data_IF_023370132835
#
_entry.id   IF_023370132835
#
_cell.length_a   1.000
_cell.length_b   1.000
_cell.length_c   1.000
_cell.angle_alpha   90.00
_cell.angle_beta   90.00
_cell.angle_gamma   90.00
#
_symmetry.space_group_name_H-M   'P 1'
#
loop_
_entity.id
_entity.type
_entity.pdbx_description
1 polymer ?
#
# COMPACT_ATOMS: atom_id res chain seq x y z
N UNK A 1 -4.09 11.98 -16.33
CA UNK A 1 -5.18 12.45 -15.59
C UNK A 1 -4.50 11.77 -14.33
N UNK A 2 -4.64 11.70 -12.91
CA UNK A 2 -4.34 11.44 -11.95
C UNK A 2 -5.24 10.07 -11.01
N UNK A 3 -5.17 9.47 -10.72
CA UNK A 3 -6.00 8.82 -10.04
C UNK A 3 -5.45 8.84 -8.43
N UNK A 4 -6.31 8.72 -7.61
CA UNK A 4 -5.92 8.95 -6.49
C UNK A 4 -5.52 7.49 -5.49
N UNK A 5 -5.98 6.00 -6.06
CA UNK A 5 -5.66 4.66 -5.91
C UNK A 5 -5.28 4.26 -7.45
N UNK A 6 -4.60 3.15 -7.10
CA UNK A 6 -3.98 2.14 -8.36
C UNK A 6 -4.32 0.96 -7.76
N UNK A 7 -5.46 0.07 -8.59
CA UNK A 7 -5.05 -1.60 -8.36
C UNK A 7 -4.16 -2.46 -9.13
N UNK A 8 -3.10 -3.44 -9.40
CA UNK A 8 -3.07 -4.12 -10.22
C UNK A 8 -3.92 -5.28 -9.81
N UNK A 9 -4.05 -5.96 -10.87
CA UNK A 9 -4.85 -7.38 -10.95
C UNK A 9 -4.31 -8.46 -11.45
N UNK A 10 -4.08 -9.43 -11.11
CA UNK A 10 -3.28 -10.51 -12.16
C UNK A 10 -4.20 -11.65 -12.09
N UNK A 11 -4.06 -12.59 -13.00
CA UNK A 11 -5.17 -13.95 -13.66
C UNK A 11 -3.96 -14.89 -13.55
N UNK A 12 -4.04 -16.03 -13.06
CA UNK A 12 -3.29 -17.24 -13.70
C UNK A 12 -4.49 -18.45 -13.85
N UNK A 13 -4.67 -19.30 -14.64
CA UNK A 13 -5.49 -20.27 -15.00
C UNK A 13 -5.07 -21.25 -16.24
N UNK A 14 -5.73 -22.34 -16.36
CA UNK A 14 -5.24 -23.25 -17.38
C UNK A 14 -5.74 -23.09 -18.83
N UNK A 15 -6.62 -22.43 -19.05
CA UNK A 15 -7.28 -21.45 -20.48
C UNK A 15 -6.87 -20.38 -20.63
N UNK A 16 -6.17 -20.05 -21.52
CA UNK A 16 -6.04 -18.28 -21.63
C UNK A 16 -7.22 -17.85 -21.90
N UNK A 17 -8.06 -18.75 -23.24
CA UNK A 17 -9.37 -17.58 -24.28
C UNK A 17 -9.93 -17.40 -22.56
N UNK A 18 -10.19 -18.42 -21.82
CA UNK A 18 -11.29 -18.38 -20.72
C UNK A 18 -11.16 -17.12 -19.60
N UNK A 19 -9.26 -17.38 -19.04
CA UNK A 19 -9.08 -16.05 -18.20
C UNK A 19 -9.15 -14.37 -18.39
N UNK A 20 -9.03 -14.58 -19.93
CA UNK A 20 -9.12 -13.32 -20.75
C UNK A 20 -10.82 -12.53 -21.10
N UNK A 21 -11.45 -13.57 -21.44
CA UNK A 21 -12.79 -13.51 -21.59
C UNK A 21 -13.43 -12.77 -20.12
N UNK A 22 -13.33 -13.55 -18.92
CA UNK A 22 -13.36 -13.34 -17.57
C UNK A 22 -12.87 -12.02 -17.10
N UNK A 23 -11.35 -12.10 -17.49
CA UNK A 23 -11.01 -9.94 -17.25
C UNK A 23 -11.53 -9.29 -17.80
N UNK A 24 -12.13 -9.15 -19.20
CA UNK A 24 -12.59 -8.05 -20.06
C UNK A 24 -14.02 -8.12 -19.35
N UNK A 25 -14.75 -9.38 -18.97
CA UNK A 25 -16.13 -8.85 -18.44
C UNK A 25 -15.87 -8.28 -17.32
N UNK A 26 -15.21 -8.63 -16.08
CA UNK A 26 -14.90 -7.88 -15.19
C UNK A 26 -14.54 -6.37 -15.34
N UNK A 27 -13.60 -6.30 -16.46
CA UNK A 27 -13.42 -4.84 -16.31
C UNK A 27 -14.46 -3.81 -17.47
N UNK A 28 -15.36 -4.48 -17.68
CA UNK A 28 -16.54 -3.88 -18.09
C UNK A 28 -17.03 -3.43 -17.41
N UNK A 29 -17.29 -4.60 -16.63
CA UNK A 29 -18.60 -4.39 -15.47
C UNK A 29 -17.85 -2.78 -14.29
N UNK A 30 -16.53 -3.23 -14.14
CA UNK A 30 -16.13 -2.31 -12.92
C UNK A 30 -16.17 -0.62 -14.20
N UNK A 31 -15.72 -0.66 -15.41
CA UNK A 31 -15.82 0.44 -15.83
C UNK A 31 -17.14 1.66 -16.00
N UNK A 32 -18.38 -0.18 -16.44
CA UNK A 32 -19.24 0.50 -16.14
C UNK A 32 -20.33 1.27 -15.53
N UNK A 33 -19.94 0.35 -13.91
CA UNK A 33 -20.30 0.72 -12.50
C UNK A 33 -19.75 2.49 -12.45
N UNK A 34 -18.45 2.55 -12.85
CA UNK A 34 -17.77 3.77 -12.64
C UNK A 34 -16.96 3.54 -11.02
N UNK A 35 -16.66 2.06 -10.98
CA UNK A 35 -15.76 1.73 -10.09
C UNK A 35 -14.18 2.29 -10.42
N UNK A 36 -13.96 1.70 -11.60
CA UNK A 36 -12.75 1.76 -12.47
C UNK A 36 -12.98 3.27 -13.33
N UNK A 37 -12.07 3.90 -13.97
CA UNK A 37 -12.24 5.28 -14.12
C UNK A 37 -11.35 5.47 -15.75
N UNK A 38 -10.28 4.10 -15.68
CA UNK A 38 -9.35 3.94 -16.58
C UNK A 38 -8.14 2.98 -16.31
N UNK A 39 -7.88 2.19 -16.99
CA UNK A 39 -6.81 1.07 -17.11
C UNK A 39 -6.19 0.88 -18.18
N UNK A 40 -5.22 -0.27 -18.19
CA UNK A 40 -5.04 -0.86 -19.43
C UNK A 40 -4.75 -2.64 -18.97
N UNK A 41 -4.64 -3.14 -20.03
CA UNK A 41 -4.49 -4.36 -19.71
C UNK A 41 -2.89 -4.91 -20.72
N UNK A 42 -2.33 -5.87 -19.86
CA UNK A 42 -1.02 -5.84 -20.62
C UNK A 42 -1.32 -7.02 -21.97
N UNK A 43 -0.55 -6.92 -23.01
CA UNK A 43 -0.58 -7.76 -23.67
C UNK A 43 0.10 -8.57 -24.29
N UNK A 44 1.10 -8.35 -23.42
CA UNK A 44 2.43 -9.51 -23.53
C UNK A 44 3.13 -9.53 -22.06
N UNK A 45 3.52 -10.62 -22.08
CA UNK A 45 4.52 -10.57 -20.75
C UNK A 45 5.55 -10.06 -20.36
N UNK A 46 5.75 -8.74 -21.17
CA UNK A 46 6.97 -7.57 -21.26
C UNK A 46 5.93 -6.72 -20.68
N UNK A 47 5.04 -6.41 -20.99
CA UNK A 47 4.19 -5.52 -20.49
C UNK A 47 3.45 -5.55 -19.06
N UNK A 48 2.90 -6.98 -18.56
CA UNK A 48 3.02 -7.54 -17.16
C UNK A 48 4.29 -7.23 -16.62
N UNK A 49 5.35 -7.80 -16.57
CA UNK A 49 6.15 -7.23 -15.90
C UNK A 49 6.60 -5.80 -15.68
N UNK A 50 6.07 -4.85 -16.67
CA UNK A 50 6.45 -3.86 -16.55
C UNK A 50 5.24 -2.53 -15.53
N UNK A 51 4.20 -2.98 -15.40
CA UNK A 51 3.43 -3.50 -14.50
C UNK A 51 3.50 -3.63 -13.47
N UNK A 52 3.96 -4.99 -13.04
CA UNK A 52 4.77 -5.21 -11.89
C UNK A 52 5.94 -4.44 -11.24
N UNK A 53 6.67 -4.06 -12.01
CA UNK A 53 8.01 -3.24 -11.96
C UNK A 53 7.28 -1.79 -11.14
N UNK A 54 6.37 -1.20 -11.57
CA UNK A 54 5.51 0.10 -10.93
C UNK A 54 5.46 -0.43 -9.31
N UNK A 55 4.83 -1.77 -9.20
CA UNK A 55 4.21 -2.22 -7.28
C UNK A 55 5.64 -2.67 -7.22
N UNK A 56 6.37 -2.92 -7.14
CA UNK A 56 7.64 -3.79 -6.95
C UNK A 56 8.66 -2.49 -6.17
N UNK A 57 8.83 -1.56 -7.37
CA UNK A 57 9.37 -0.11 -7.44
C UNK A 57 9.17 0.84 -6.03
N UNK A 58 7.98 0.46 -5.57
CA UNK A 58 7.61 1.30 -4.30
C UNK A 58 8.45 1.40 -3.17
N UNK A 59 8.73 0.63 -2.93
CA UNK A 59 9.98 0.53 -1.71
C UNK A 59 10.93 0.95 -1.61
N UNK A 60 11.83 0.49 -3.02
CA UNK A 60 13.38 1.33 -3.65
C UNK A 60 12.79 2.94 -3.86
N UNK A 61 11.84 3.30 -4.57
CA UNK A 61 11.58 4.96 -4.63
C UNK A 61 11.41 5.62 -3.42
N UNK A 62 10.81 4.89 -2.26
CA UNK A 62 10.43 5.23 -0.94
C UNK A 62 11.77 5.67 0.03
N UNK A 63 13.03 4.74 -0.07
CA UNK A 63 13.90 4.23 0.24
C UNK A 63 15.26 4.98 -0.71
N UNK A 64 14.50 5.45 -1.96
CA UNK A 64 15.94 6.41 -2.53
C UNK A 64 15.00 8.08 -1.89
N UNK A 65 14.04 8.32 -1.52
CA UNK A 65 13.72 10.20 -1.14
C UNK A 65 14.25 9.88 -0.03
N UNK A 66 14.38 8.86 1.11
CA UNK A 66 15.00 8.88 2.54
C UNK A 66 14.12 9.03 3.51
N UNK A 67 14.40 8.89 4.75
CA UNK A 67 14.14 9.53 5.26
C UNK A 67 12.36 8.45 6.25
N UNK A 68 12.82 7.06 5.66
CA UNK A 68 11.53 6.22 5.44
C UNK A 68 11.18 4.99 6.94
N UNK A 69 10.16 5.39 7.75
CA UNK A 69 9.60 4.84 8.59
C UNK A 69 8.55 3.67 8.29
N UNK A 70 9.06 1.81 8.09
CA UNK A 70 8.13 0.79 6.92
C UNK A 70 7.24 0.39 8.05
N UNK A 71 6.09 0.26 7.73
CA UNK A 71 5.38 -0.61 9.12
C UNK A 71 4.54 -1.87 8.35
N UNK A 72 4.88 -2.75 8.25
CA UNK A 72 4.31 -4.34 7.84
C UNK A 72 3.05 -4.49 8.20
N UNK A 73 1.75 -4.59 8.57
CA UNK A 73 0.88 -4.93 9.22
C UNK A 73 -0.55 -5.68 8.69
N UNK A 74 -1.09 -6.29 9.30
CA UNK A 74 -2.71 -6.63 8.47
C UNK A 74 -3.83 -6.55 9.46
N UNK A 75 -4.42 -6.10 9.01
CA UNK A 75 -5.90 -4.94 9.63
C UNK A 75 -7.28 -6.07 8.62
N UNK A 76 -8.45 -5.81 9.36
CA UNK A 76 -9.49 -6.41 8.38
C UNK A 76 -9.90 -4.88 7.43
N UNK A 77 -9.86 -5.57 6.22
CA UNK A 77 -9.85 -4.90 5.00
C UNK A 77 -10.62 -3.89 4.69
N UNK A 78 -11.74 -3.84 5.28
CA UNK A 78 -12.94 -2.44 5.77
C UNK A 78 -11.98 -1.03 6.34
N UNK A 79 -10.85 -1.46 7.20
CA UNK A 79 -10.28 -0.54 7.78
C UNK A 79 -8.83 -0.27 7.06
N UNK A 80 -8.34 -0.92 6.17
CA UNK A 80 -7.18 -1.08 5.75
C UNK A 80 -6.34 0.54 5.04
N UNK A 81 -7.19 1.01 4.69
CA UNK A 81 -7.07 2.68 3.97
C UNK A 81 -6.94 3.67 5.11
N UNK A 82 -7.79 3.40 6.24
CA UNK A 82 -8.66 4.32 7.08
C UNK A 82 -7.57 4.37 8.19
N UNK A 83 -6.10 3.52 7.99
CA UNK A 83 -4.84 3.48 8.95
C UNK A 83 -4.41 4.88 8.36
N UNK A 84 -4.37 4.50 7.16
CA UNK A 84 -3.04 6.09 5.89
C UNK A 84 -3.75 7.23 6.64
N UNK A 85 -5.04 7.17 6.53
CA UNK A 85 -5.52 8.87 6.85
C UNK A 85 -4.95 9.08 8.19
N UNK A 86 -5.06 7.73 8.68
CA UNK A 86 -5.49 8.43 10.23
C UNK A 86 -3.80 8.85 10.95
N UNK A 87 -2.88 8.32 9.71
CA UNK A 87 -1.42 8.30 9.92
C UNK A 87 -1.13 9.53 9.40
N UNK A 88 -1.86 10.02 8.47
CA UNK A 88 -1.52 11.70 8.05
C UNK A 88 -2.22 12.84 8.95
N UNK A 89 -3.37 12.23 9.87
CA UNK A 89 -3.71 13.35 10.89
C UNK A 89 -2.09 13.40 11.88
N UNK A 90 -1.61 12.36 12.14
CA UNK A 90 -0.79 12.07 13.35
C UNK A 90 0.36 12.89 12.74
N UNK A 91 0.72 12.59 11.38
CA UNK A 91 2.10 13.13 11.47
C UNK A 91 1.56 14.75 11.02
N UNK A 92 0.58 15.50 10.72
CA UNK A 92 -0.22 16.66 10.74
C UNK A 92 0.11 17.46 12.16
N UNK A 93 -0.55 16.69 13.36
CA UNK A 93 0.14 17.08 14.77
C UNK A 93 1.16 16.88 15.11
N UNK A 94 1.86 16.29 14.58
CA UNK A 94 3.20 16.40 15.03
C UNK A 94 4.20 17.46 14.46
N UNK A 95 3.20 18.36 13.65
CA UNK A 95 4.03 19.37 13.16
C UNK A 95 4.96 18.75 11.78
N UNK A 96 4.74 17.80 11.16
CA UNK A 96 5.40 16.94 10.01
C UNK A 96 4.56 17.10 9.02
N UNK A 97 3.20 17.66 8.71
CA UNK A 97 2.89 17.37 7.51
C UNK A 97 3.29 18.46 6.31
N UNK A 98 3.98 18.92 6.34
CA UNK A 98 4.72 19.81 5.27
C UNK A 98 6.62 19.06 4.69
N UNK A 99 6.75 17.86 5.74
CA UNK A 99 8.41 17.80 5.53
C UNK A 99 7.98 15.93 5.60
N UNK A 100 6.85 15.34 6.14
CA UNK A 100 6.35 14.17 5.66
C UNK A 100 5.57 13.45 4.73
N UNK A 101 5.81 12.31 3.98
CA UNK A 101 4.59 11.77 3.13
C UNK A 101 4.55 10.81 3.91
N UNK A 102 2.80 10.08 4.18
CA UNK A 102 2.45 8.88 4.46
C UNK A 102 2.02 8.16 3.00
N UNK A 103 2.55 7.01 2.86
CA UNK A 103 2.13 6.05 1.65
C UNK A 103 1.59 4.59 2.14
N UNK A 104 0.52 4.28 1.81
CA UNK A 104 0.03 2.77 1.80
C UNK A 104 -0.17 2.28 0.59
N UNK A 105 0.24 1.32 0.52
CA UNK A 105 0.31 -0.19 -0.34
C UNK A 105 0.40 -1.33 0.04
N UNK A 106 0.04 -2.21 -0.60
CA UNK A 106 -0.05 -3.87 0.28
C UNK A 106 -0.63 -4.39 -0.72
N UNK A 107 -0.89 -5.74 0.18
CA UNK A 107 -1.90 -6.57 -0.73
C UNK A 107 -3.65 -6.32 0.14
N UNK A 108 -4.11 -5.87 -0.75
CA UNK A 108 -6.01 -5.93 -0.47
C UNK A 108 -6.69 -7.24 -0.31
N UNK A 109 -6.49 -7.86 -1.33
CA UNK A 109 -7.08 -9.00 -0.90
C UNK A 109 -6.70 -10.27 0.60
N UNK A 110 -5.81 -9.48 1.37
CA UNK A 110 -5.35 -10.45 2.71
C UNK A 110 -5.55 -9.97 3.89
N UNK A 111 -5.65 -8.44 3.25
CA UNK A 111 -5.85 -7.33 4.45
C UNK A 111 -4.55 -6.54 5.09
N UNK A 112 -3.47 -7.32 4.17
CA UNK A 112 -2.02 -6.77 4.57
C UNK A 112 -1.79 -5.14 4.22
N UNK A 113 -0.79 -4.39 4.62
CA UNK A 113 -0.51 -3.16 4.65
C UNK A 113 0.67 -2.79 5.05
N UNK A 114 1.61 -2.49 3.86
CA UNK A 114 2.79 -1.35 4.43
C UNK A 114 2.73 -0.09 4.74
N UNK A 115 2.62 0.44 5.39
CA UNK A 115 2.66 1.70 5.39
C UNK A 115 3.82 2.21 6.18
N UNK A 116 4.14 3.38 5.18
CA UNK A 116 5.32 4.09 5.30
C UNK A 116 5.18 5.32 5.65
N UNK A 117 6.28 6.01 5.92
CA UNK A 117 6.34 7.97 6.22
C UNK A 117 7.92 8.21 5.86
N UNK A 118 7.86 8.70 5.03
CA UNK A 118 8.79 8.86 4.26
C UNK A 118 9.28 10.99 4.69
N UNK A 119 10.16 11.31 5.67
CA UNK A 119 10.36 12.08 5.95
C UNK A 119 11.86 13.12 5.50
N UNK A 120 12.18 12.69 4.58
CA UNK A 120 13.92 13.27 4.37
C UNK A 120 13.83 14.77 5.19
N UNK A 121 15.45 14.86 5.54
CA UNK A 121 15.93 15.76 6.97
C UNK A 121 15.19 15.90 7.82
N UNK A 122 14.31 14.93 8.47
CA UNK A 122 13.54 15.19 9.77
C UNK A 122 14.02 14.09 10.42
N UNK A 123 14.97 14.70 11.80
CA UNK A 123 15.48 13.27 12.69
C UNK A 123 14.35 12.34 12.83
N UNK A 124 15.54 11.08 12.71
CA UNK A 124 14.35 9.82 12.34
C UNK A 124 13.61 9.58 14.16
N UNK A 125 14.47 9.78 15.16
CA UNK A 125 13.68 9.27 16.74
C UNK A 125 12.65 10.77 16.55
N UNK A 126 12.72 11.71 15.95
CA UNK A 126 11.26 12.61 16.27
C UNK A 126 10.32 11.93 15.35
N UNK A 127 10.51 11.41 13.92
CA UNK A 127 9.20 10.86 13.38
C UNK A 127 9.11 9.46 13.96
N UNK A 128 9.70 9.13 14.69
CA UNK A 128 9.44 7.56 15.21
C UNK A 128 8.82 7.84 16.22
N UNK A 129 8.66 8.67 17.40
CA UNK A 129 8.10 9.09 18.30
C UNK A 129 6.52 9.59 18.02
N UNK A 130 6.43 10.58 17.23
CA UNK A 130 4.91 11.01 16.86
C UNK A 130 4.43 8.99 15.95
N UNK A 131 4.76 8.58 15.69
CA UNK A 131 4.25 6.87 14.78
C UNK A 131 4.00 5.88 16.13
N UNK A 132 5.09 6.12 16.92
CA UNK A 132 5.11 5.13 18.13
C UNK A 132 4.42 6.26 19.26
N UNK A 133 3.78 4.91 20.26
CA UNK A 133 3.36 3.44 19.87
C UNK A 133 2.00 3.94 19.08
N UNK A 134 1.40 4.49 18.74
CA UNK A 134 0.41 4.90 18.04
C UNK A 134 0.02 3.92 16.40
N UNK A 135 0.90 3.81 15.91
CA UNK A 135 0.71 2.42 14.82
C UNK A 135 0.16 1.23 14.92
N UNK A 136 1.03 0.77 16.29
CA UNK A 136 0.45 -0.84 16.92
C UNK A 136 -0.51 -0.47 17.78
N UNK A 137 -0.67 0.26 18.73
CA UNK A 137 -2.14 0.17 19.17
C UNK A 137 -3.43 0.47 18.32
N UNK A 138 -3.09 0.86 17.44
CA UNK A 138 -4.21 1.15 15.91
C UNK A 138 -4.22 0.15 15.80
N UNK A 139 -3.73 -1.04 15.02
CA UNK A 139 -3.72 -2.64 15.08
C UNK A 139 -3.94 -3.16 15.84
N UNK A 140 -3.87 -3.34 17.12
CA UNK A 140 -4.33 -3.81 18.53
C UNK A 140 -5.42 -3.62 18.87
N UNK A 141 -6.06 -2.81 18.62
CA UNK A 141 -7.85 -2.07 18.54
C UNK A 141 -8.53 -3.16 17.35
N UNK A 142 -8.09 -2.92 16.27
CA UNK A 142 -8.61 -4.21 15.45
C UNK A 142 -8.29 -5.55 15.24
N UNK A 143 -7.42 -6.04 16.10
CA UNK A 143 -7.01 -7.40 16.47
C UNK A 143 -6.43 -7.79 14.80
N UNK A 144 -5.43 -6.69 14.41
CA UNK A 144 -4.67 -7.23 13.32
C UNK A 144 -3.26 -7.71 14.05
N UNK A 145 -2.37 -8.11 12.95
CA UNK A 145 -0.74 -8.29 13.18
C UNK A 145 0.19 -7.11 13.27
N UNK A 146 0.71 -6.90 13.89
CA UNK A 146 2.09 -5.88 13.51
C UNK A 146 3.33 -6.63 12.88
N UNK A 147 3.26 -7.92 11.97
CA UNK A 147 4.02 -8.40 11.52
C UNK A 147 3.46 -9.05 10.52
N UNK A 148 3.12 -8.86 8.89
CA UNK A 148 1.82 -9.59 8.09
C UNK A 148 2.93 -10.81 7.35
N UNK A 149 4.10 -10.12 7.45
CA UNK A 149 5.01 -10.81 6.11
C UNK A 149 6.79 -11.35 6.74
N UNK A 150 7.01 -10.39 7.35
CA UNK A 150 8.72 -10.05 7.61
C UNK A 150 8.66 -10.57 9.23
N UNK A 151 8.02 -11.48 10.03
CA UNK A 151 8.43 -11.83 11.10
C UNK A 151 9.04 -10.84 11.79
N UNK A 152 9.12 -11.06 13.59
CA UNK A 152 9.60 -10.47 14.74
C UNK A 152 11.03 -10.31 14.48
N UNK A 153 11.99 -10.53 13.34
CA UNK A 153 13.48 -10.53 13.21
C UNK A 153 13.75 -8.80 13.95
N UNK A 154 14.50 -9.14 14.81
CA UNK A 154 15.80 -8.06 15.81
C UNK A 154 15.43 -6.57 15.44
N UNK A 155 14.47 -6.43 14.84
CA UNK A 155 14.18 -4.55 15.13
C UNK A 155 12.20 -4.54 16.37
N UNK A 156 12.39 -5.15 16.90
CA UNK A 156 11.10 -5.15 18.21
C UNK A 156 11.57 -5.68 19.38
N UNK A 157 12.99 -5.38 19.93
CA UNK A 157 13.14 -6.01 21.33
C UNK A 157 14.07 -4.69 22.07
#
# INVERSE_FOLDING_TARGET
CTSPFYVLVESSGSNDAHDAEKLESFLEEALGEGVVRDGVVAASERESAALWELREGISDALTARGGVHKYDVSVPLKELYKMVDECRDVVLAAGLGDVAEVCGYGHCGDGNLHLNVSAPGVEAERVKAALEPWVYEWVAQRKGSISAEHGLGQMKA
#
